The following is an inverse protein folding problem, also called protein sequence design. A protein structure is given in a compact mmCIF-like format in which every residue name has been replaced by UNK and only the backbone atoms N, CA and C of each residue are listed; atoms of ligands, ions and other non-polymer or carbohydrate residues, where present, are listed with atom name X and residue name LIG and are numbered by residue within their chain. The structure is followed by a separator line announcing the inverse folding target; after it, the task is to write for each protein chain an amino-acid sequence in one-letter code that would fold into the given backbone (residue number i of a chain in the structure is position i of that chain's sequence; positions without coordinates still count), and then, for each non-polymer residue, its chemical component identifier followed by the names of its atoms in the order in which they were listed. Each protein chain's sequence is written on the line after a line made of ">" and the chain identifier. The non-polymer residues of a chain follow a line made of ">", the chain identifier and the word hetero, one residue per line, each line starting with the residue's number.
data_IF_285904037070
#
_entry.id   IF_285904037070
#
_cell.length_a   1.000
_cell.length_b   1.000
_cell.length_c   1.000
_cell.angle_alpha   90.00
_cell.angle_beta   90.00
_cell.angle_gamma   90.00
#
_symmetry.space_group_name_H-M   'P 1'
#
loop_
_entity.id
_entity.type
_entity.pdbx_description
1 polymer ?
#
# COMPACT_ATOMS: atom_id res chain seq x y z
N UNK A 1 -16.18 3.90 -6.62
CA UNK A 1 -17.93 2.93 -6.41
C UNK A 1 -16.67 1.03 -6.16
N UNK A 2 -16.96 1.09 -4.51
CA UNK A 2 -16.95 -0.66 -4.53
C UNK A 2 -17.50 -1.55 -5.43
N UNK A 3 -17.04 -2.11 -6.47
CA UNK A 3 -17.35 -2.88 -6.75
C UNK A 3 -17.68 -4.29 -6.00
N UNK A 4 -18.75 -4.42 -5.17
CA UNK A 4 -19.14 -6.04 -3.96
C UNK A 4 -19.41 -6.81 -4.78
N UNK A 5 -18.25 -7.66 -5.13
CA UNK A 5 -18.56 -8.96 -5.85
C UNK A 5 -19.12 -9.73 -4.99
N UNK A 6 -20.61 -9.80 -5.20
CA UNK A 6 -21.49 -10.24 -4.30
C UNK A 6 -21.83 -11.93 -5.60
N UNK A 7 -20.90 -13.05 -5.22
CA UNK A 7 -21.58 -14.57 -5.63
C UNK A 7 -22.50 -14.86 -4.80
N UNK A 8 -24.17 -15.12 -5.53
CA UNK A 8 -25.05 -15.41 -5.35
C UNK A 8 -24.92 -16.99 -5.30
N UNK A 9 -25.06 -18.16 -4.49
CA UNK A 9 -25.53 -18.91 -4.75
C UNK A 9 -26.33 -19.37 -4.77
N UNK A 10 -27.50 -20.34 -5.83
CA UNK A 10 -28.76 -20.57 -5.92
C UNK A 10 -28.61 -21.66 -5.36
N UNK A 11 -29.38 -22.10 -3.91
CA UNK A 11 -29.58 -23.58 -3.60
C UNK A 11 -30.89 -24.02 -4.19
N UNK A 12 -31.47 -24.84 -5.13
CA UNK A 12 -32.72 -25.30 -5.69
C UNK A 12 -33.48 -25.94 -4.84
N UNK A 13 -34.16 -26.13 -3.38
CA UNK A 13 -34.58 -27.45 -2.32
C UNK A 13 -35.69 -27.39 -3.29
N UNK A 14 -36.21 -28.72 -3.76
CA UNK A 14 -37.81 -29.21 -4.39
C UNK A 14 -38.27 -29.73 -3.14
N UNK A 15 -39.16 -28.84 -2.72
CA UNK A 15 -39.89 -29.53 -1.53
C UNK A 15 -41.50 -29.08 -1.98
N UNK A 16 -42.41 -30.17 -1.64
CA UNK A 16 -43.90 -29.38 -1.55
C UNK A 16 -44.07 -28.26 -0.76
N UNK A 17 -44.82 -27.22 -0.57
CA UNK A 17 -44.79 -26.27 0.33
C UNK A 17 -44.56 -24.82 -0.22
N UNK A 18 -45.19 -23.95 0.57
CA UNK A 18 -44.97 -21.90 -0.10
C UNK A 18 -43.60 -21.95 -0.37
N UNK A 19 -43.06 -21.73 -1.10
CA UNK A 19 -41.63 -20.96 -1.36
C UNK A 19 -41.72 -20.15 -1.05
N UNK A 20 -40.39 -20.07 0.65
CA UNK A 20 -39.71 -19.37 0.86
C UNK A 20 -38.09 -19.39 0.35
N UNK A 21 -37.63 -18.63 -0.34
CA UNK A 21 -36.28 -18.17 -0.72
C UNK A 21 -35.64 -17.48 0.10
N UNK A 22 -34.93 -18.68 0.68
CA UNK A 22 -33.95 -18.05 1.46
C UNK A 22 -32.74 -18.15 0.79
N UNK A 23 -32.47 -16.36 0.49
CA UNK A 23 -31.28 -15.78 0.02
C UNK A 23 -30.22 -15.87 0.79
N UNK A 24 -29.25 -16.93 1.01
CA UNK A 24 -28.31 -16.76 2.02
C UNK A 24 -27.48 -15.98 1.11
N UNK A 25 -27.23 -14.32 1.18
CA UNK A 25 -25.99 -13.42 1.33
C UNK A 25 -25.03 -14.29 1.97
N UNK A 26 -23.92 -15.01 1.30
CA UNK A 26 -22.79 -15.19 1.84
C UNK A 26 -22.20 -13.75 1.39
N UNK A 27 -21.97 -13.05 2.90
CA UNK A 27 -21.33 -11.79 2.41
C UNK A 27 -19.90 -12.75 3.04
N UNK A 28 -19.05 -12.57 2.01
CA UNK A 28 -17.45 -12.90 2.44
C UNK A 28 -17.42 -11.85 3.80
N UNK A 29 -17.38 -12.00 5.08
CA UNK A 29 -17.05 -11.53 6.05
C UNK A 29 -15.50 -11.30 5.97
N UNK A 30 -15.04 -9.77 5.51
CA UNK A 30 -13.74 -9.75 5.37
C UNK A 30 -13.32 -9.71 7.04
N UNK A 31 -12.96 -10.62 7.38
CA UNK A 31 -11.82 -11.45 8.53
C UNK A 31 -11.05 -10.26 9.29
N UNK A 32 -11.54 -9.83 10.30
CA UNK A 32 -10.38 -9.03 11.04
C UNK A 32 -9.13 -9.53 10.55
N UNK A 33 -7.86 -8.39 10.66
CA UNK A 33 -6.90 -8.82 10.13
C UNK A 33 -6.05 -9.45 11.73
N UNK A 34 -5.06 -10.49 11.46
CA UNK A 34 -4.61 -11.31 12.78
C UNK A 34 -3.73 -10.47 12.96
N UNK A 35 -2.56 -9.74 12.27
CA UNK A 35 -1.83 -9.05 12.40
C UNK A 35 -1.77 -7.48 12.12
N UNK A 36 -0.85 -6.67 12.39
CA UNK A 36 -1.41 -5.31 12.71
C UNK A 36 0.48 -4.85 11.38
N UNK A 37 -0.23 -3.95 10.39
CA UNK A 37 1.21 -3.36 9.68
C UNK A 37 2.19 -3.15 10.73
N UNK A 38 2.18 -2.39 11.75
CA UNK A 38 2.59 -2.06 12.74
C UNK A 38 3.46 -3.15 13.58
N UNK A 39 3.44 -3.98 13.52
CA UNK A 39 4.14 -5.00 14.03
C UNK A 39 5.29 -5.69 13.43
N UNK A 40 5.29 -4.88 12.11
CA UNK A 40 6.23 -5.26 11.53
C UNK A 40 7.65 -4.34 11.88
N UNK A 41 8.99 -4.52 11.00
CA UNK A 41 10.38 -3.72 11.26
C UNK A 41 11.08 -3.78 9.44
N UNK A 42 11.55 -3.06 9.35
CA UNK A 42 12.51 -3.18 7.96
C UNK A 42 13.46 -2.78 8.34
N UNK A 43 14.90 -2.64 7.48
CA UNK A 43 15.83 -2.40 7.19
C UNK A 43 15.69 -0.86 6.49
N UNK A 44 16.02 -0.08 6.75
CA UNK A 44 16.15 1.67 5.80
C UNK A 44 17.13 1.28 5.32
N UNK A 45 17.15 2.18 4.25
CA UNK A 45 18.79 2.49 2.59
C UNK A 45 19.83 2.55 3.60
N UNK A 46 19.93 3.10 5.02
CA UNK A 46 21.66 3.28 5.90
C UNK A 46 21.61 1.57 6.89
N UNK A 47 20.67 1.02 6.48
CA UNK A 47 21.12 -0.10 7.32
C UNK A 47 20.61 -0.11 8.61
N UNK A 48 19.88 1.02 8.95
CA UNK A 48 19.25 1.23 10.19
C UNK A 48 17.71 0.37 10.54
N UNK A 49 17.30 -0.41 11.74
CA UNK A 49 16.18 -1.22 11.75
C UNK A 49 15.41 -0.29 12.14
N UNK A 50 13.94 -0.15 11.22
CA UNK A 50 12.74 1.07 11.65
C UNK A 50 11.54 0.19 11.75
N UNK A 51 10.60 0.18 12.79
CA UNK A 51 9.90 -0.33 13.18
C UNK A 51 8.46 0.71 12.32
N UNK A 52 8.02 -0.09 11.66
CA UNK A 52 6.66 0.62 10.87
C UNK A 52 5.63 0.86 12.41
N UNK A 53 5.65 0.60 13.31
CA UNK A 53 4.85 1.88 14.32
C UNK A 53 5.49 3.23 14.46
N UNK A 54 6.54 3.97 14.10
CA UNK A 54 7.07 4.85 14.06
C UNK A 54 6.10 5.60 13.09
N UNK A 55 5.31 4.97 12.48
CA UNK A 55 4.33 5.89 11.11
C UNK A 55 2.84 5.43 11.46
N UNK A 56 2.60 5.27 12.65
CA UNK A 56 0.95 5.27 13.31
C UNK A 56 0.80 6.54 13.55
N UNK A 57 -0.53 6.69 13.21
CA UNK A 57 -1.28 7.91 13.01
C UNK A 57 -1.33 8.37 11.64
N UNK A 58 -0.60 8.09 10.95
CA UNK A 58 -0.32 8.38 9.60
C UNK A 58 -1.07 7.86 8.28
N UNK A 59 -1.36 8.41 7.66
CA UNK A 59 -1.80 7.34 6.46
C UNK A 59 -0.58 6.90 5.64
N UNK A 60 -0.22 5.33 4.93
CA UNK A 60 1.08 5.20 4.34
C UNK A 60 0.49 4.80 3.06
N UNK A 61 1.75 4.93 2.41
CA UNK A 61 1.66 4.76 0.90
C UNK A 61 2.89 4.11 0.71
N UNK A 62 2.51 2.56 0.89
CA UNK A 62 3.81 1.71 0.80
C UNK A 62 4.32 1.18 -1.02
N UNK A 63 5.15 1.64 -1.33
CA UNK A 63 5.32 1.29 -2.68
C UNK A 63 6.68 0.99 -3.34
N UNK A 64 6.81 -0.35 -4.34
CA UNK A 64 7.80 -0.64 -4.50
C UNK A 64 8.30 -0.15 -5.84
N UNK A 65 9.54 -0.15 -5.86
CA UNK A 65 10.26 1.27 -6.57
C UNK A 65 11.29 0.30 -7.40
N UNK A 66 12.30 1.23 -8.54
CA UNK A 66 13.15 0.43 -9.06
C UNK A 66 13.93 1.45 -9.92
N UNK A 67 15.28 1.50 -9.93
CA UNK A 67 16.01 2.98 -10.76
C UNK A 67 15.64 2.17 -12.34
N UNK A 68 15.55 1.80 -13.08
CA UNK A 68 15.84 1.00 -14.04
C UNK A 68 14.27 1.05 -14.57
N UNK A 69 13.29 1.01 -14.28
CA UNK A 69 11.92 1.22 -14.31
C UNK A 69 11.48 2.26 -15.68
N UNK A 70 10.33 1.90 -16.40
CA UNK A 70 9.72 2.82 -17.28
C UNK A 70 8.85 3.50 -16.87
N UNK A 71 8.12 2.96 -15.36
CA UNK A 71 7.93 4.00 -14.31
C UNK A 71 8.34 5.13 -13.10
N UNK A 72 10.32 4.34 -13.48
CA UNK A 72 10.86 5.18 -12.65
C UNK A 72 10.78 6.80 -12.56
N UNK A 73 10.08 7.74 -13.63
CA UNK A 73 9.85 9.19 -13.47
C UNK A 73 8.90 9.45 -12.08
N UNK A 74 7.90 8.63 -11.56
CA UNK A 74 7.08 8.13 -10.84
C UNK A 74 7.74 8.50 -9.22
N UNK A 75 8.93 8.57 -9.55
CA UNK A 75 9.66 9.45 -7.98
C UNK A 75 9.26 10.51 -7.79
N UNK A 76 9.35 11.80 -8.85
CA UNK A 76 8.86 13.07 -8.54
C UNK A 76 7.49 13.25 -7.82
N UNK A 77 6.49 12.44 -8.73
CA UNK A 77 5.13 12.93 -8.06
C UNK A 77 5.36 12.34 -6.80
N UNK A 78 5.51 11.05 -6.67
CA UNK A 78 5.33 10.55 -4.83
C UNK A 78 6.49 11.14 -4.03
N UNK A 79 7.24 12.13 -4.48
CA UNK A 79 8.26 13.25 -3.24
C UNK A 79 7.56 14.45 -3.84
N UNK A 80 6.72 15.15 -4.52
CA UNK A 80 5.59 15.87 -4.42
C UNK A 80 4.58 15.10 -3.45
N UNK A 81 4.05 14.21 -3.92
CA UNK A 81 3.07 13.76 -3.22
C UNK A 81 3.26 14.14 -1.35
N UNK A 82 4.69 13.59 -0.95
CA UNK A 82 5.19 13.62 0.27
C UNK A 82 5.78 14.99 1.07
N UNK A 83 5.59 16.00 -0.11
CA UNK A 83 5.94 17.18 0.24
C UNK A 83 4.26 17.80 0.28
N UNK A 84 3.40 17.84 -0.21
CA UNK A 84 2.06 18.46 0.00
C UNK A 84 1.44 17.67 1.23
N UNK A 85 1.12 16.47 1.38
CA UNK A 85 0.63 15.49 2.77
C UNK A 85 1.64 15.03 3.64
N UNK A 86 2.77 15.61 3.79
CA UNK A 86 3.45 14.89 5.02
C UNK A 86 3.13 14.77 6.76
N UNK A 87 1.98 15.88 6.89
CA UNK A 87 1.68 16.01 8.09
C UNK A 87 0.64 14.65 8.67
N UNK A 88 0.18 13.98 6.96
CA UNK A 88 -1.01 13.21 7.51
C UNK A 88 -0.62 12.05 6.40
N UNK A 89 0.33 11.44 6.07
CA UNK A 89 0.71 10.88 5.02
C UNK A 89 2.36 10.57 5.36
N UNK A 90 2.57 9.71 5.44
CA UNK A 90 4.43 9.03 4.93
C UNK A 90 4.46 7.76 3.29
N UNK A 91 5.05 8.56 2.98
CA UNK A 91 5.70 7.39 1.59
C UNK A 91 7.08 6.24 1.83
N UNK A 92 6.79 5.34 1.86
CA UNK A 92 7.34 4.44 2.18
C UNK A 92 7.79 3.54 0.95
N UNK A 93 9.25 3.51 0.31
CA UNK A 93 9.84 3.03 -1.09
C UNK A 93 10.71 2.06 -0.12
N UNK A 94 10.35 1.16 -1.37
CA UNK A 94 10.86 -0.40 -1.15
C UNK A 94 11.85 -0.64 -2.47
N UNK A 95 12.92 -0.76 -2.33
CA UNK A 95 13.78 -0.95 -3.97
C UNK A 95 13.16 -2.32 -3.82
N UNK A 96 13.47 -3.28 -5.55
CA UNK A 96 12.69 -4.36 -5.62
C UNK A 96 13.78 -4.78 -6.33
N UNK A 97 14.47 -5.56 -7.02
CA UNK A 97 14.75 -6.15 -8.34
C UNK A 97 14.00 -7.49 -8.96
N UNK A 98 12.74 -7.82 -8.08
CA UNK A 98 12.30 -9.10 -9.12
C UNK A 98 11.27 -8.64 -9.71
N UNK A 99 11.22 -7.45 -10.66
CA UNK A 99 10.55 -7.34 -12.31
C UNK A 99 11.67 -6.96 -13.04
N UNK A 100 12.11 -8.01 -13.97
CA UNK A 100 13.02 -7.58 -15.05
C UNK A 100 14.52 -7.23 -14.21
N UNK A 101 14.94 -7.06 -13.48
CA UNK A 101 16.16 -7.09 -13.13
C UNK A 101 16.23 -5.49 -12.62
N UNK A 102 15.24 -4.51 -12.87
CA UNK A 102 15.10 -3.26 -12.61
C UNK A 102 16.00 -2.35 -11.88
N UNK A 103 16.00 -3.16 -10.57
CA UNK A 103 16.94 -2.92 -9.67
C UNK A 103 18.18 -3.10 -9.09
N UNK A 104 19.24 -3.15 -10.12
CA UNK A 104 20.59 -4.10 -9.76
C UNK A 104 21.76 -3.56 -8.81
N UNK A 105 21.46 -1.80 -8.62
CA UNK A 105 22.02 -1.38 -7.66
C UNK A 105 22.57 -1.82 -6.19
N UNK A 106 23.82 -1.41 -5.50
CA UNK A 106 23.46 -1.76 -3.93
C UNK A 106 22.40 -0.31 -3.41
N UNK A 107 22.03 -0.76 -1.99
CA UNK A 107 21.76 0.19 -1.11
C UNK A 107 22.18 1.32 -1.43
N UNK A 108 23.65 1.45 -1.26
CA UNK A 108 24.04 3.04 -1.35
C UNK A 108 23.60 3.54 -2.60
N UNK A 109 23.95 2.81 -3.79
CA UNK A 109 23.74 3.39 -5.62
C UNK A 109 22.47 3.79 -5.29
N UNK A 110 21.28 3.27 -5.08
CA UNK A 110 19.74 3.55 -4.94
C UNK A 110 19.50 4.90 -4.02
N UNK A 111 20.37 4.82 -3.32
CA UNK A 111 20.40 5.79 -2.26
C UNK A 111 21.08 7.28 -3.23
N UNK A 112 22.16 7.23 -3.47
CA UNK A 112 22.46 7.98 -4.58
C UNK A 112 22.08 8.57 -5.17
N UNK A 113 21.30 7.49 -6.25
CA UNK A 113 20.57 8.13 -7.15
C UNK A 113 19.24 8.48 -6.93
N UNK A 114 18.28 8.24 -6.25
CA UNK A 114 16.93 8.96 -5.68
C UNK A 114 17.14 10.32 -4.74
N UNK A 115 18.59 10.74 -4.50
CA UNK A 115 18.67 11.78 -3.64
C UNK A 115 19.38 12.98 -4.87
N UNK A 116 19.81 12.21 -6.10
CA UNK A 116 20.60 13.10 -7.03
C UNK A 116 19.75 13.35 -8.49
N UNK A 117 18.67 12.76 -8.36
CA UNK A 117 17.90 12.94 -9.54
C UNK A 117 16.69 13.50 -9.22
N UNK A 118 16.04 12.99 -8.09
CA UNK A 118 14.58 12.67 -7.71
C UNK A 118 14.67 13.72 -6.20
N UNK A 119 15.87 14.46 -5.41
CA UNK A 119 15.32 15.14 -4.36
C UNK A 119 14.94 14.23 -3.21
N UNK A 120 14.79 13.06 -3.33
CA UNK A 120 13.88 12.16 -2.31
C UNK A 120 14.53 12.48 -0.99
N UNK A 121 12.97 12.45 -0.31
CA UNK A 121 13.48 12.91 1.22
C UNK A 121 12.31 12.05 1.94
N UNK A 122 11.44 11.31 1.51
CA UNK A 122 10.71 10.01 1.92
C UNK A 122 11.21 9.22 2.14
N UNK A 123 11.13 8.31 3.43
CA UNK A 123 11.93 6.97 4.01
C UNK A 123 12.30 6.12 2.73
N UNK A 124 13.01 6.05 2.31
CA UNK A 124 13.92 4.82 1.74
C UNK A 124 14.26 3.69 2.40
N UNK A 125 13.75 2.62 2.02
CA UNK A 125 14.40 0.85 2.98
C UNK A 125 15.38 0.54 1.99
N UNK A 126 15.51 -0.80 2.48
CA UNK A 126 16.91 -1.59 1.82
C UNK A 126 16.28 -2.17 0.66
N UNK A 127 17.07 -2.38 -0.14
CA UNK A 127 16.71 -3.80 -1.46
C UNK A 127 15.95 -4.52 -0.92
N UNK A 128 14.12 -5.10 -1.10
CA UNK A 128 13.70 -6.32 -0.66
C UNK A 128 13.50 -7.29 -1.44
N UNK A 129 13.09 -8.40 -1.58
CA UNK A 129 11.90 -9.16 -2.43
C UNK A 129 10.24 -8.80 -1.92
N UNK A 130 9.83 -8.77 -2.97
CA UNK A 130 8.32 -7.64 -2.57
C UNK A 130 7.39 -9.29 -3.20
N UNK A 131 7.98 -10.08 -3.48
CA UNK A 131 7.02 -11.27 -4.48
C UNK A 131 8.21 -12.77 -4.20
N UNK A 132 7.63 -13.86 -4.03
CA UNK A 132 7.93 -15.34 -4.45
C UNK A 132 8.51 -15.67 -3.13
N UNK A 133 9.28 -17.08 -3.05
CA UNK A 133 9.46 -18.00 -1.99
C UNK A 133 10.36 -17.03 -0.60
N UNK A 134 10.99 -15.76 -0.98
CA UNK A 134 11.82 -14.80 -0.33
C UNK A 134 11.49 -13.57 0.34
N UNK A 135 9.54 -13.81 -0.09
CA UNK A 135 9.48 -12.37 0.00
C UNK A 135 9.65 -11.73 1.39
N UNK A 136 9.60 -10.25 1.33
CA UNK A 136 9.86 -9.62 2.81
C UNK A 136 8.52 -9.84 3.57
N UNK A 137 8.34 -9.77 4.89
CA UNK A 137 7.01 -9.81 5.90
C UNK A 137 6.10 -9.09 5.66
N UNK A 138 6.96 -7.82 5.42
CA UNK A 138 5.90 -6.71 5.30
C UNK A 138 5.22 -6.54 3.75
N UNK A 139 5.92 -7.14 2.74
CA UNK A 139 4.64 -7.54 1.42
C UNK A 139 3.87 -9.16 1.72
N UNK A 140 5.02 -9.83 2.59
CA UNK A 140 3.80 -11.03 2.68
C UNK A 140 2.44 -10.60 3.25
N UNK A 141 2.63 -9.82 4.30
CA UNK A 141 1.59 -9.26 4.91
C UNK A 141 0.36 -8.35 4.03
N UNK A 142 0.90 -7.55 3.17
CA UNK A 142 0.57 -6.97 2.31
C UNK A 142 -0.49 -7.32 0.99
N UNK A 143 0.23 -8.88 1.17
CA UNK A 143 -0.69 -9.42 -0.32
C UNK A 143 -1.31 -10.96 0.41
N UNK A 144 -1.96 -11.20 1.68
CA UNK A 144 -2.14 -12.69 1.82
C UNK A 144 -3.12 -11.78 3.13
N UNK A 145 -4.44 -12.17 2.56
CA UNK A 145 -5.88 -11.92 3.09
C UNK A 145 -6.17 -12.80 4.38
N UNK A 146 -5.52 -13.84 4.76
CA UNK A 146 -5.54 -14.33 6.59
C UNK A 146 -4.79 -13.58 7.33
N UNK A 147 -3.89 -12.69 6.75
CA UNK A 147 -3.28 -11.81 7.49
C UNK A 147 -3.56 -10.29 7.77
N UNK A 148 -3.63 -9.46 6.63
CA UNK A 148 -3.80 -8.15 6.52
C UNK A 148 -6.11 -8.12 6.75
N UNK A 149 -6.96 -9.13 6.56
CA UNK A 149 -8.10 -9.15 6.40
C UNK A 149 -8.88 -8.80 5.06
N UNK A 150 -7.42 -8.22 4.04
CA UNK A 150 -8.60 -7.56 2.81
C UNK A 150 -7.82 -8.12 1.44
N UNK A 151 -6.50 -8.45 1.68
CA UNK A 151 -6.26 -8.39 0.38
C UNK A 151 -5.08 -9.31 -0.27
N UNK A 152 -5.04 -10.05 -1.21
CA UNK A 152 -4.30 -11.04 -1.38
C UNK A 152 -3.59 -10.84 -2.98
N UNK A 153 -3.83 -9.84 -3.49
CA UNK A 153 -2.71 -9.39 -4.34
C UNK A 153 -1.19 -9.34 -4.31
N UNK A 154 -0.16 -9.79 -4.58
CA UNK A 154 0.82 -9.13 -4.85
C UNK A 154 1.03 -8.23 -5.75
N UNK A 155 2.40 -7.37 -5.83
CA UNK A 155 2.30 -6.50 -6.59
C UNK A 155 2.74 -6.54 -8.30
N UNK A 156 1.89 -6.81 -9.08
CA UNK A 156 2.15 -6.76 -10.22
C UNK A 156 3.76 -6.63 -11.09
N UNK A 157 3.84 -5.15 -10.68
CA UNK A 157 4.77 -4.70 -11.53
C UNK A 157 5.65 -3.80 -10.53
N UNK A 158 6.60 -3.14 -10.67
CA UNK A 158 7.47 -2.14 -10.10
C UNK A 158 6.24 -0.92 -10.10
N UNK A 159 6.41 -0.48 -9.09
CA UNK A 159 5.34 1.44 -8.54
C UNK A 159 4.13 0.65 -8.10
N UNK A 160 3.83 -0.22 -7.90
CA UNK A 160 2.59 -0.89 -7.30
C UNK A 160 2.41 -0.18 -5.80
N UNK A 161 1.16 0.47 -5.51
CA UNK A 161 1.10 1.13 -4.30
C UNK A 161 -0.09 0.90 -3.22
N UNK A 162 0.34 0.31 -2.00
CA UNK A 162 -0.71 0.10 -1.10
C UNK A 162 -0.64 1.22 -0.21
N UNK A 163 -2.00 1.37 -0.14
CA UNK A 163 -2.83 2.77 0.76
C UNK A 163 -3.20 2.18 1.92
N UNK A 164 -2.51 2.55 2.91
CA UNK A 164 -3.39 2.49 4.17
C UNK A 164 -3.34 3.39 4.97
N UNK A 165 -4.93 3.08 5.94
CA UNK A 165 -5.62 4.40 6.65
C UNK A 165 -4.15 4.45 8.32
N UNK A 166 -4.67 5.59 8.90
CA UNK A 166 -3.71 5.72 9.85
C UNK A 166 -3.93 4.31 11.21
N UNK A 167 -4.66 3.59 11.41
CA UNK A 167 -4.60 2.40 11.70
C UNK A 167 -4.08 1.48 11.45
N UNK A 168 -3.40 1.65 10.16
CA UNK A 168 -2.30 0.17 9.46
C UNK A 168 -3.58 -0.61 8.64
N UNK A 169 -4.80 -0.26 8.19
CA UNK A 169 -5.30 -1.11 7.55
C UNK A 169 -5.38 -0.78 6.21
N UNK A 170 -5.34 -1.62 5.63
CA UNK A 170 -5.14 -1.63 3.58
C UNK A 170 -6.65 -0.43 3.66
N UNK A 171 -6.50 0.26 2.76
CA UNK A 171 -7.61 1.10 2.45
C UNK A 171 -7.64 0.52 0.36
N UNK A 172 -6.70 0.60 -0.25
CA UNK A 172 -6.55 0.39 -1.62
C UNK A 172 -5.39 -0.08 -2.62
N UNK A 173 -5.33 -0.89 -3.44
CA UNK A 173 -4.21 -1.45 -4.15
C UNK A 173 -3.91 -0.56 -5.37
N UNK A 174 -3.38 0.19 -5.62
CA UNK A 174 -3.45 1.03 -6.89
C UNK A 174 -1.83 0.18 -7.98
N UNK A 175 -2.32 0.24 -9.55
CA UNK A 175 -1.30 -0.63 -10.14
C UNK A 175 0.02 0.33 -10.53
N UNK A 176 0.86 0.35 -11.20
CA UNK A 176 1.49 0.95 -11.48
C UNK A 176 1.28 2.05 -12.80
N UNK A 177 0.35 1.68 -13.04
CA UNK A 177 -0.01 3.08 -14.00
C UNK A 177 -0.84 4.08 -12.82
N UNK A 178 -1.45 3.84 -12.15
CA UNK A 178 -1.80 4.97 -11.32
C UNK A 178 -0.88 5.54 -10.88
N UNK A 179 -0.97 6.78 -11.36
CA UNK A 179 0.24 7.94 -11.10
C UNK A 179 0.04 8.68 -9.24
N UNK A 180 1.26 9.06 -8.88
CA UNK A 180 1.04 9.12 -6.87
C UNK A 180 0.32 10.78 -6.93
N UNK A 181 -0.17 11.31 -8.04
CA UNK A 181 -0.60 12.83 -7.99
C UNK A 181 -2.02 12.21 -8.40
N UNK A 182 -2.81 11.01 -8.61
CA UNK A 182 -3.67 10.67 -9.49
C UNK A 182 -4.74 10.94 -8.32
N UNK A 183 -5.91 11.47 -8.77
CA UNK A 183 -7.21 11.55 -8.06
C UNK A 183 -7.96 10.12 -7.36
N UNK A 184 -7.41 9.13 -8.08
CA UNK A 184 -7.75 7.73 -6.96
C UNK A 184 -7.24 7.69 -5.74
N UNK A 185 -5.68 8.60 -5.80
CA UNK A 185 -4.81 8.49 -4.41
C UNK A 185 -5.58 9.74 -3.48
N UNK A 186 -5.06 10.83 -3.85
CA UNK A 186 -5.39 12.30 -3.30
C UNK A 186 -6.37 12.26 -2.99
N UNK A 187 -8.05 12.18 -3.46
CA UNK A 187 -9.20 11.87 -2.78
C UNK A 187 -9.09 11.08 -1.60
N UNK A 188 -8.38 10.13 -0.84
CA UNK A 188 -8.40 9.66 -0.03
C UNK A 188 -7.52 10.28 1.05
N UNK A 189 -6.84 11.73 0.87
CA UNK A 189 -6.08 12.59 1.25
C UNK A 189 -6.49 13.67 1.97
N UNK A 190 -6.88 14.24 0.98
CA UNK A 190 -7.95 15.40 1.24
C UNK A 190 -8.85 16.26 2.72
N UNK A 191 -9.63 14.74 2.56
CA UNK A 191 -10.67 14.86 4.09
C UNK A 191 -9.83 15.19 5.10
N UNK A 192 -8.13 14.67 5.75
CA UNK A 192 -7.76 15.36 6.54
C UNK A 192 -7.55 16.54 6.86
N UNK A 193 -7.08 17.27 5.56
CA UNK A 193 -6.70 18.57 5.82
C UNK A 193 -7.83 19.58 6.00
N UNK A 194 -9.33 19.02 5.88
CA UNK A 194 -10.34 19.80 6.37
C UNK A 194 -10.66 20.46 7.49
N UNK A 195 -10.02 18.76 8.56
CA UNK A 195 -9.90 18.83 9.91
C UNK A 195 -8.95 19.72 10.74
N UNK A 196 -7.99 20.46 10.15
CA UNK A 196 -7.07 21.18 11.04
C UNK A 196 -7.35 22.46 11.38
N UNK A 197 -8.13 22.40 12.85
CA UNK A 197 -8.69 23.96 13.17
C UNK A 197 -7.57 24.32 12.65
N UNK A 198 -8.15 26.03 12.19
CA UNK A 198 -8.07 27.09 12.06
C UNK A 198 -7.90 28.04 13.30
N UNK A 199 -6.51 27.96 13.61
CA UNK A 199 -5.84 28.86 14.69
C UNK A 199 -6.31 30.31 14.12
N UNK A 200 -6.87 30.93 14.43
CA UNK A 200 -7.51 31.85 14.37
C UNK A 200 -6.48 32.98 15.44
N UNK A 201 -5.71 33.53 15.07
CA UNK A 201 -4.47 34.25 16.23
C UNK A 201 -5.62 35.36 16.52
N UNK A 202 -6.27 35.33 18.30
CA UNK A 202 -6.75 36.34 18.70
C UNK A 202 -5.59 37.40 18.99
#
# INVERSE_FOLDING_TARGET
>A
MILLRTTIAILIIAGIGPFTLFILNAAEELSAPTHSFYEYEAEDINGEIISMNTYKGKKVLVVNVASRCGYTPQYKELQKLYEIYGDSLVVLGFPSNDFLWQEPGSNSDIKKFCKTNYGIKFPMFSKIHVKGRKQHPIYDWLSDSKLNGWNDDSPSWNFNKYLLDKNGTIIELYGADVKPLDTLITRHLQFDIINIPTIIDK
#
